data_IF_655669379137
#
_entry.id   IF_655669379137
#
_cell.length_a   1.000
_cell.length_b   1.000
_cell.length_c   1.000
_cell.angle_alpha   90.00
_cell.angle_beta   90.00
_cell.angle_gamma   90.00
#
_symmetry.space_group_name_H-M   'P 1'
#
loop_
_entity.id
_entity.type
_entity.pdbx_description
1 polymer ?
#
# COMPACT_ATOMS: atom_id res chain seq x y z
N UNK A 1 15.66 -14.62 -0.14
CA UNK A 1 14.30 -13.97 -0.82
C UNK A 1 14.23 -14.12 -2.11
N UNK A 2 13.13 -15.18 -2.41
CA UNK A 2 12.66 -15.16 -3.67
C UNK A 2 11.73 -13.87 -4.06
N UNK A 3 11.90 -14.11 -5.64
CA UNK A 3 11.37 -12.44 -6.20
C UNK A 3 9.85 -12.12 -5.69
N UNK A 4 9.15 -13.14 -5.25
CA UNK A 4 7.92 -13.14 -4.81
C UNK A 4 7.63 -12.08 -3.61
N UNK A 5 8.71 -12.86 -2.68
CA UNK A 5 9.12 -12.37 -1.22
C UNK A 5 9.65 -10.92 -1.34
N UNK A 6 10.46 -10.57 -1.94
CA UNK A 6 10.74 -9.25 -2.71
C UNK A 6 9.87 -8.43 -3.11
N UNK A 7 8.89 -8.43 -3.79
CA UNK A 7 7.49 -7.67 -4.29
C UNK A 7 6.98 -7.45 -2.91
N UNK A 8 6.72 -8.46 -2.42
CA UNK A 8 5.45 -8.39 -1.22
C UNK A 8 6.51 -7.22 -0.27
N UNK A 9 7.37 -7.53 0.35
CA UNK A 9 8.07 -6.73 1.22
C UNK A 9 8.11 -5.08 0.53
N UNK A 10 8.63 -4.99 -0.84
CA UNK A 10 8.19 -3.74 -1.37
C UNK A 10 7.03 -2.93 -1.03
N UNK A 11 5.99 -3.92 -1.06
CA UNK A 11 4.87 -3.10 -1.10
C UNK A 11 4.45 -2.95 0.28
N UNK A 12 4.81 -3.90 1.03
CA UNK A 12 4.41 -3.24 3.04
C UNK A 12 5.41 -2.18 3.12
N UNK A 13 6.29 -2.16 3.01
CA UNK A 13 7.70 -1.26 3.23
C UNK A 13 6.97 0.01 2.96
N UNK A 14 6.51 0.05 1.62
CA UNK A 14 5.56 1.15 0.92
C UNK A 14 4.26 1.55 1.51
N UNK A 15 3.45 0.75 2.05
CA UNK A 15 2.49 0.70 2.94
C UNK A 15 2.72 1.25 4.31
N UNK A 16 3.97 0.52 4.82
CA UNK A 16 4.09 1.34 6.31
C UNK A 16 4.70 2.64 6.40
N UNK A 17 5.48 3.22 5.44
CA UNK A 17 6.07 4.41 5.04
C UNK A 17 4.60 5.49 4.82
N UNK A 18 3.61 5.22 4.08
CA UNK A 18 2.11 6.16 3.85
C UNK A 18 1.41 6.21 4.58
N UNK A 19 1.58 4.94 5.38
CA UNK A 19 0.53 5.29 7.09
C UNK A 19 1.49 6.20 7.90
N UNK A 20 2.55 6.09 7.97
CA UNK A 20 3.11 7.25 8.91
C UNK A 20 3.30 8.28 8.44
N UNK A 21 3.23 8.13 7.26
CA UNK A 21 3.24 10.15 6.56
C UNK A 21 1.65 10.63 6.98
N UNK A 22 0.69 9.54 6.77
CA UNK A 22 -0.64 10.19 6.91
C UNK A 22 -0.76 10.42 8.81
N UNK A 23 -0.20 9.71 9.48
CA UNK A 23 -0.25 10.06 10.89
C UNK A 23 0.11 11.60 11.05
N UNK A 24 1.76 11.95 10.32
CA UNK A 24 1.79 13.39 10.31
C UNK A 24 0.71 14.27 10.30
N UNK A 25 0.78 13.93 8.63
CA UNK A 25 -0.21 14.91 8.25
C UNK A 25 -1.95 15.00 9.07
N UNK A 26 -2.22 14.04 9.04
CA UNK A 26 -3.48 14.07 10.05
C UNK A 26 -3.02 14.84 11.40
N UNK A 27 -2.19 14.30 11.98
CA UNK A 27 -1.48 15.31 13.36
C UNK A 27 -1.47 16.75 13.39
N UNK A 28 -1.06 17.41 11.84
CA UNK A 28 -1.04 18.91 11.50
C UNK A 28 -1.91 19.33 11.28
N UNK A 29 -3.55 18.64 11.04
CA UNK A 29 -4.45 18.84 10.74
C UNK A 29 -4.72 19.05 8.93
N UNK A 30 -3.69 18.46 8.22
CA UNK A 30 -3.66 18.37 6.89
C UNK A 30 -4.24 17.51 6.36
N UNK A 31 -5.76 17.42 6.68
CA UNK A 31 -6.57 16.08 6.50
C UNK A 31 -6.78 15.57 5.04
N UNK A 32 -6.91 16.07 4.33
CA UNK A 32 -7.29 15.91 2.28
C UNK A 32 -5.71 15.28 1.91
N UNK A 33 -4.85 15.55 2.26
CA UNK A 33 -3.27 14.74 1.99
C UNK A 33 -2.87 13.69 2.74
N UNK A 34 -3.58 13.40 3.98
CA UNK A 34 -3.43 12.81 5.34
C UNK A 34 -4.32 11.58 4.56
N UNK A 35 -5.82 11.67 4.51
CA UNK A 35 -6.64 10.40 3.93
C UNK A 35 -6.15 9.98 2.13
N UNK A 36 -5.51 10.87 1.59
CA UNK A 36 -4.50 10.40 0.35
C UNK A 36 -3.50 9.49 0.61
N UNK A 37 -2.43 9.43 1.68
CA UNK A 37 -1.84 8.84 2.48
C UNK A 37 -2.29 7.61 2.66
N UNK A 38 -3.08 7.42 3.74
CA UNK A 38 -4.00 6.43 3.82
C UNK A 38 -4.76 5.22 2.89
N UNK A 39 -5.07 5.70 1.60
CA UNK A 39 -5.47 5.27 0.47
C UNK A 39 -4.46 4.46 -0.01
N UNK A 40 -3.75 5.47 -0.48
CA UNK A 40 -1.75 4.52 -0.76
C UNK A 40 -1.52 3.28 0.07
N UNK A 41 -1.72 3.80 1.26
CA UNK A 41 -1.20 2.32 2.13
C UNK A 41 -2.50 1.27 2.52
N UNK A 42 -3.64 1.27 1.88
CA UNK A 42 -4.14 0.58 1.57
C UNK A 42 -3.94 0.12 0.73
N UNK A 43 -3.98 0.52 -0.48
CA UNK A 43 -3.61 -0.15 -2.01
C UNK A 43 -2.49 -0.98 -2.01
N UNK A 44 -1.30 -0.62 -1.25
CA UNK A 44 0.17 -1.15 -1.40
C UNK A 44 -0.20 -2.55 -0.66
N UNK A 45 -1.08 -2.31 0.60
CA UNK A 45 -1.37 -3.58 1.51
C UNK A 45 -2.17 -4.83 0.85
N UNK A 46 -2.84 -4.04 -0.15
CA UNK A 46 -3.83 -5.10 -0.96
C UNK A 46 -2.46 -5.60 -2.33
N UNK A 47 -1.91 -4.93 -2.75
CA UNK A 47 -0.94 -5.02 -3.44
C UNK A 47 -0.06 -6.53 -3.16
N UNK A 48 0.36 -6.38 -2.09
CA UNK A 48 1.39 -7.36 -1.21
C UNK A 48 0.53 -8.43 -1.03
N UNK A 49 -0.83 -8.38 -0.65
CA UNK A 49 -1.53 -9.41 -0.68
C UNK A 49 -2.04 -10.49 -1.71
N UNK A 50 -2.14 -9.30 -3.06
CA UNK A 50 -1.74 -9.76 -4.44
C UNK A 50 -1.27 -10.73 -4.58
N UNK A 51 0.32 -10.42 -4.33
CA UNK A 51 1.61 -11.41 -4.92
C UNK A 51 1.47 -12.72 -4.31
N UNK A 52 1.42 -12.30 -2.97
CA UNK A 52 0.99 -13.49 -1.42
C UNK A 52 0.24 -14.96 -2.19
N UNK A 53 -0.67 -14.09 -2.57
CA UNK A 53 -2.04 -15.13 -2.57
C UNK A 53 -2.14 -15.67 -4.36
N UNK A 54 -1.73 -15.02 -5.23
CA UNK A 54 -1.63 -15.52 -6.16
C UNK A 54 -0.26 -16.07 -7.10
N UNK A 55 0.91 -15.40 -6.47
CA UNK A 55 2.26 -15.39 -6.81
C UNK A 55 2.32 -14.83 -7.90
N UNK A 56 1.49 -13.94 -8.31
CA UNK A 56 1.99 -12.94 -9.72
C UNK A 56 1.82 -11.89 -9.48
N UNK A 57 2.34 -11.11 -10.27
CA UNK A 57 2.93 -9.27 -10.25
C UNK A 57 1.52 -8.66 -10.12
N UNK A 58 1.48 -7.44 -8.90
CA UNK A 58 0.45 -6.84 -8.42
C UNK A 58 -0.20 -5.81 -9.85
N UNK A 59 -1.15 -5.87 -10.02
CA UNK A 59 -1.75 -5.32 -11.63
C UNK A 59 -1.86 -3.61 -10.95
N UNK A 60 -1.13 -3.21 -11.90
CA UNK A 60 -1.17 -1.32 -12.17
C UNK A 60 -2.36 -0.68 -12.25
N UNK A 61 -3.44 -0.71 -10.94
CA UNK A 61 -3.90 -0.02 -10.75
C UNK A 61 -4.33 0.51 -9.61
N UNK A 62 -5.06 1.16 -9.71
CA UNK A 62 -5.78 1.99 -7.88
C UNK A 62 -6.85 2.22 -7.96
N UNK A 63 -7.48 1.13 -8.06
CA UNK A 63 -9.03 0.73 -7.75
C UNK A 63 -8.40 -0.25 -6.73
N UNK A 64 -9.21 -0.05 -5.98
CA UNK A 64 -9.43 -1.03 -3.95
C UNK A 64 -9.90 -2.00 -4.15
N UNK A 65 -11.20 -1.65 -4.81
CA UNK A 65 -12.68 -3.02 -5.20
C UNK A 65 -11.73 -4.00 -6.04
N UNK A 66 -10.95 -3.55 -7.25
CA UNK A 66 -10.25 -4.53 -8.38
C UNK A 66 -9.33 -5.19 -7.66
N UNK A 67 -8.53 -5.01 -6.18
CA UNK A 67 -7.68 -5.22 -5.80
C UNK A 67 -7.86 -6.24 -4.35
N UNK A 68 -9.06 -6.02 -3.52
CA UNK A 68 -9.67 -6.43 -2.80
C UNK A 68 -10.38 -7.91 -3.06
#
# INVERSE_FOLDING_TARGET
MTSNEKQIQYWIDGAATDISTAELLIKERRWLPGLFFCHLAVEKALKAHYVKSLGAMAPKTHNLIYLS
#
